data_IF_089903852127
#
_entry.id   IF_089903852127
#
_cell.length_a   1.000
_cell.length_b   1.000
_cell.length_c   1.000
_cell.angle_alpha   90.00
_cell.angle_beta   90.00
_cell.angle_gamma   90.00
#
_symmetry.space_group_name_H-M   'P 1'
#
loop_
_entity.id
_entity.type
_entity.pdbx_description
1 polymer ?
#
# COMPACT_ATOMS: atom_id res chain seq x y z
N UNK A 1 -3.98 -33.40 3.44
CA UNK A 1 -3.69 -32.19 3.34
C UNK A 1 -2.31 -31.78 2.44
N UNK A 2 -1.60 -31.68 1.14
CA UNK A 2 -0.50 -30.95 0.60
C UNK A 2 0.73 -30.12 1.85
N UNK A 3 2.08 -31.14 2.05
CA UNK A 3 2.88 -29.35 2.12
C UNK A 3 2.84 -28.51 1.30
N UNK A 4 3.73 -27.62 1.68
CA UNK A 4 4.18 -26.46 1.35
C UNK A 4 5.31 -27.31 -0.10
N UNK A 5 6.43 -28.17 0.58
CA UNK A 5 7.30 -28.66 -0.13
C UNK A 5 6.55 -29.67 -1.05
N UNK A 6 5.49 -30.65 -1.00
CA UNK A 6 5.11 -31.35 -1.75
C UNK A 6 4.21 -30.57 -2.92
N UNK A 7 3.46 -29.38 -2.84
CA UNK A 7 3.17 -28.56 -3.69
C UNK A 7 3.86 -27.71 -4.52
N UNK A 8 5.35 -27.35 -4.41
CA UNK A 8 5.85 -26.69 -5.05
C UNK A 8 6.70 -27.97 -5.82
N UNK A 9 7.30 -28.93 -5.39
CA UNK A 9 7.59 -30.58 -6.32
C UNK A 9 6.35 -30.50 -7.39
N UNK A 10 5.55 -30.68 -6.86
CA UNK A 10 4.10 -31.11 -8.28
C UNK A 10 5.04 -29.73 -9.33
N UNK A 11 4.30 -28.38 -8.74
CA UNK A 11 4.57 -27.12 -9.63
C UNK A 11 5.81 -27.03 -10.63
N UNK A 12 6.80 -27.91 -10.17
CA UNK A 12 8.05 -27.73 -10.98
C UNK A 12 8.19 -29.28 -11.86
N UNK A 13 8.01 -30.34 -11.79
CA UNK A 13 7.39 -31.06 -12.60
C UNK A 13 6.10 -31.30 -13.12
N UNK A 14 5.66 -30.32 -13.33
CA UNK A 14 3.84 -30.08 -13.95
C UNK A 14 4.67 -28.35 -15.08
N UNK A 15 5.19 -27.55 -14.81
CA UNK A 15 5.66 -26.59 -15.38
C UNK A 15 7.22 -26.45 -15.57
N UNK A 16 7.77 -26.90 -15.20
CA UNK A 16 9.28 -26.52 -15.22
C UNK A 16 9.48 -25.52 -13.91
N UNK A 17 10.96 -25.27 -13.84
CA UNK A 17 11.51 -24.52 -12.65
C UNK A 17 11.16 -23.37 -12.66
N UNK A 18 11.39 -22.40 -13.90
CA UNK A 18 10.90 -21.24 -14.48
C UNK A 18 9.75 -20.26 -14.33
N UNK A 19 8.83 -21.70 -15.04
CA UNK A 19 7.20 -21.08 -14.68
C UNK A 19 6.94 -21.29 -13.60
N UNK A 20 7.25 -22.48 -12.54
CA UNK A 20 6.65 -22.78 -11.61
C UNK A 20 6.79 -21.39 -10.49
N UNK A 21 8.33 -21.30 -10.36
CA UNK A 21 9.20 -19.87 -9.83
C UNK A 21 7.85 -18.90 -10.05
N UNK A 22 6.99 -18.44 -11.10
CA UNK A 22 6.43 -17.29 -11.77
C UNK A 22 5.23 -17.29 -11.08
N UNK A 23 5.13 -18.69 -11.54
CA UNK A 23 3.50 -19.35 -10.68
C UNK A 23 3.32 -18.93 -8.84
N UNK A 24 4.82 -19.53 -8.67
CA UNK A 24 4.85 -19.84 -6.97
C UNK A 24 4.35 -17.76 -6.52
N UNK A 25 5.36 -16.58 -7.57
CA UNK A 25 5.72 -15.59 -6.84
C UNK A 25 3.92 -14.73 -7.91
N UNK A 26 3.11 -15.43 -8.12
CA UNK A 26 1.79 -15.05 -7.95
C UNK A 26 0.80 -15.06 -7.02
N UNK A 27 0.77 -16.67 -6.75
CA UNK A 27 0.30 -17.53 -5.51
C UNK A 27 0.39 -16.92 -4.44
N UNK A 28 1.67 -16.12 -4.13
CA UNK A 28 2.12 -15.35 -2.59
C UNK A 28 0.76 -14.66 -2.62
N UNK A 29 0.24 -14.35 -3.39
CA UNK A 29 -0.48 -12.44 -2.86
C UNK A 29 -1.95 -13.08 -2.95
N UNK A 30 -2.33 -14.31 -3.25
CA UNK A 30 -3.64 -15.10 -3.41
C UNK A 30 -3.32 -16.04 -2.38
N UNK A 31 -3.13 -15.38 -0.96
CA UNK A 31 -3.26 -17.30 -0.12
C UNK A 31 -4.01 -17.98 -0.31
N UNK A 32 -5.54 -17.72 -0.43
CA UNK A 32 -6.42 -18.78 -0.35
C UNK A 32 -6.27 -19.64 -1.50
N UNK A 33 -6.04 -19.27 -2.85
CA UNK A 33 -5.31 -19.90 -4.19
C UNK A 33 -4.28 -20.78 -3.38
N UNK A 34 -2.91 -20.55 -2.72
CA UNK A 34 -2.10 -21.61 -2.01
C UNK A 34 -3.19 -22.39 -1.51
N UNK A 35 -3.93 -21.94 -0.27
CA UNK A 35 -4.63 -23.06 0.34
C UNK A 35 -5.19 -23.90 -0.26
N UNK A 36 -5.91 -23.54 -1.22
CA UNK A 36 -6.72 -24.58 -2.09
C UNK A 36 -5.65 -25.80 -2.52
N UNK A 37 -4.78 -25.54 -3.06
CA UNK A 37 -3.72 -26.16 -3.60
C UNK A 37 -3.31 -27.31 -2.88
N UNK A 38 -3.22 -26.73 -1.34
CA UNK A 38 -3.11 -27.88 -0.58
C UNK A 38 -4.44 -28.83 -0.35
N UNK A 39 -5.35 -28.91 -0.93
CA UNK A 39 -6.39 -30.33 -1.48
C UNK A 39 -5.76 -30.87 -2.28
N UNK A 40 -5.54 -32.19 -2.41
CA UNK A 40 -4.59 -33.27 -3.50
C UNK A 40 -5.90 -33.31 -4.79
N UNK A 41 -6.95 -33.11 -4.54
CA UNK A 41 -7.75 -33.33 -5.75
C UNK A 41 -8.15 -32.02 -6.37
N UNK A 42 -7.97 -30.59 -5.72
CA UNK A 42 -8.10 -29.57 -6.72
C UNK A 42 -6.59 -29.49 -7.49
N UNK A 43 -5.74 -30.21 -6.86
CA UNK A 43 -4.71 -29.75 -7.38
C UNK A 43 -4.32 -30.51 -8.64
N UNK A 44 -4.61 -31.93 -8.60
CA UNK A 44 -4.30 -32.79 -9.24
C UNK A 44 -5.78 -32.17 -10.57
N UNK A 45 -6.91 -31.81 -10.26
CA UNK A 45 -7.98 -30.64 -11.54
C UNK A 45 -6.98 -29.49 -12.04
N UNK A 46 -5.78 -29.31 -11.01
CA UNK A 46 -5.51 -27.61 -11.88
C UNK A 46 -4.13 -28.02 -12.59
N UNK A 47 -3.75 -29.30 -12.25
CA UNK A 47 -2.86 -30.07 -12.72
C UNK A 47 -2.96 -30.56 -14.28
N UNK A 48 -4.28 -31.12 -14.47
CA UNK A 48 -4.70 -31.74 -15.70
C UNK A 48 -5.00 -30.78 -16.90
N UNK A 49 -5.10 -29.24 -16.66
CA UNK A 49 -4.72 -28.19 -17.63
C UNK A 49 -3.51 -27.63 -17.88
N UNK A 50 -2.39 -28.34 -17.22
CA UNK A 50 -1.33 -27.66 -17.05
C UNK A 50 -0.54 -27.31 -18.46
N UNK A 51 -0.97 -25.96 -18.23
CA UNK A 51 -0.07 -24.88 -19.99
C UNK A 51 0.33 -23.71 -18.91
N UNK A 52 1.23 -22.75 -19.72
CA UNK A 52 1.83 -21.87 -19.35
C UNK A 52 1.10 -21.36 -18.26
N UNK A 53 -0.15 -20.68 -18.23
CA UNK A 53 -1.42 -20.09 -17.41
C UNK A 53 -1.76 -20.82 -16.28
N UNK A 54 -2.04 -22.23 -15.99
CA UNK A 54 -2.94 -22.72 -15.13
C UNK A 54 -2.63 -22.71 -13.73
N UNK A 55 -1.80 -22.32 -13.73
CA UNK A 55 -1.95 -21.71 -11.99
C UNK A 55 -1.79 -20.13 -12.21
N UNK A 56 -2.73 -19.75 -12.59
CA UNK A 56 -2.47 -18.13 -13.04
C UNK A 56 -3.77 -18.30 -11.89
N UNK A 57 -3.76 -16.98 -10.53
CA UNK A 57 -4.74 -16.94 -9.45
C UNK A 57 -6.21 -16.88 -9.77
N UNK A 58 -6.15 -16.49 -10.83
CA UNK A 58 -7.88 -16.24 -12.03
C UNK A 58 -8.43 -17.37 -12.43
N UNK A 59 -7.08 -18.56 -13.24
CA UNK A 59 -7.62 -19.98 -13.41
C UNK A 59 -8.22 -20.92 -12.26
N UNK A 60 -7.51 -20.78 -11.30
CA UNK A 60 -7.64 -21.79 -9.95
C UNK A 60 -9.13 -20.55 -8.90
N UNK A 61 -9.22 -19.66 -9.45
CA UNK A 61 -10.46 -19.33 -8.65
C UNK A 61 -11.55 -19.57 -10.08
N UNK A 62 -11.32 -19.99 -11.19
CA UNK A 62 -12.11 -20.14 -11.89
C UNK A 62 -12.28 -21.71 -12.25
N UNK A 63 -11.75 -22.30 -11.55
CA UNK A 63 -11.76 -23.57 -11.10
C UNK A 63 -12.41 -24.30 -10.37
N UNK A 64 -12.00 -23.57 -8.72
CA UNK A 64 -12.90 -23.32 -7.50
C UNK A 64 -14.34 -23.64 -8.51
N UNK A 65 -14.82 -22.39 -8.63
CA UNK A 65 -16.12 -21.53 -9.10
C UNK A 65 -16.54 -22.49 -10.07
N UNK A 66 -15.97 -23.40 -10.90
CA UNK A 66 -16.24 -24.95 -11.72
C UNK A 66 -16.76 -25.97 -10.93
N UNK A 67 -16.12 -26.44 -10.15
CA UNK A 67 -16.06 -27.46 -8.67
C UNK A 67 -17.57 -27.55 -8.45
N UNK A 68 -18.02 -26.13 -8.28
CA UNK A 68 -18.85 -25.73 -7.68
C UNK A 68 -20.57 -25.25 -8.23
N UNK A 69 -20.08 -25.75 -9.73
CA UNK A 69 -21.00 -25.81 -10.60
C UNK A 69 -21.83 -24.20 -10.82
N UNK A 70 -20.33 -22.87 -10.93
CA UNK A 70 -21.34 -21.65 -10.47
C UNK A 70 -20.09 -20.91 -11.52
N UNK A 71 -19.44 -21.31 -12.33
CA UNK A 71 -18.57 -21.04 -13.35
C UNK A 71 -19.47 -20.21 -14.54
N UNK A 72 -20.13 -21.33 -14.94
CA UNK A 72 -21.06 -21.79 -15.80
C UNK A 72 -22.26 -21.06 -16.06
N UNK A 73 -22.24 -20.41 -15.09
CA UNK A 73 -24.23 -19.30 -14.27
C UNK A 73 -23.83 -18.23 -14.94
N UNK A 74 -24.94 -17.83 -15.83
CA UNK A 74 -24.91 -16.58 -16.42
C UNK A 74 -24.11 -15.83 -15.09
N UNK A 75 -23.62 -14.38 -15.36
CA UNK A 75 -23.49 -13.37 -14.80
C UNK A 75 -24.37 -12.46 -13.86
N UNK A 76 -25.98 -12.48 -15.22
CA UNK A 76 -26.97 -12.03 -14.69
C UNK A 76 -27.80 -12.69 -13.87
N UNK A 77 -27.60 -13.78 -13.56
CA UNK A 77 -28.85 -15.16 -12.59
C UNK A 77 -28.55 -14.44 -11.73
N UNK A 78 -30.01 -14.41 -10.87
CA UNK A 78 -30.39 -14.37 -9.18
C UNK A 78 -29.85 -15.42 -8.53
N UNK A 79 -29.30 -16.60 -8.89
CA UNK A 79 -28.88 -17.26 -7.58
C UNK A 79 -27.46 -16.68 -7.33
N UNK A 80 -26.54 -16.85 -8.50
CA UNK A 80 -25.34 -16.14 -8.39
C UNK A 80 -24.89 -14.62 -7.82
N UNK A 81 -25.56 -14.10 -7.95
CA UNK A 81 -26.03 -12.73 -7.33
C UNK A 81 -26.19 -12.69 -6.11
N UNK A 82 -27.29 -13.49 -5.30
CA UNK A 82 -26.91 -14.02 -4.63
C UNK A 82 -26.54 -14.42 -3.46
N UNK A 83 -25.23 -15.45 -3.92
CA UNK A 83 -23.96 -15.85 -3.24
C UNK A 83 -23.26 -14.76 -3.24
N UNK A 84 -22.92 -13.71 -3.94
CA UNK A 84 -21.88 -12.52 -4.35
C UNK A 84 -22.51 -11.75 -3.07
N UNK A 85 -23.57 -11.07 -2.83
CA UNK A 85 -24.52 -10.47 -2.03
C UNK A 85 -24.22 -11.51 -0.27
N UNK A 86 -24.31 -12.26 -0.33
CA UNK A 86 -24.01 -13.30 0.96
C UNK A 86 -22.46 -13.01 1.60
N UNK A 87 -21.62 -13.11 0.29
CA UNK A 87 -20.00 -12.89 0.78
C UNK A 87 -19.90 -11.80 0.72
N UNK A 88 -20.30 -10.65 0.20
CA UNK A 88 -20.32 -8.75 0.47
C UNK A 88 -21.13 -8.97 1.72
N UNK A 89 -21.69 -9.43 2.21
CA UNK A 89 -21.97 -9.03 3.75
C UNK A 89 -21.45 -9.60 4.68
N UNK A 90 -20.58 -10.94 4.73
CA UNK A 90 -19.79 -11.10 5.60
C UNK A 90 -18.87 -10.43 5.47
N UNK A 91 -18.07 -9.87 4.68
CA UNK A 91 -17.26 -9.12 4.25
C UNK A 91 -17.50 -7.69 4.96
N UNK A 92 -18.34 -6.85 4.71
CA UNK A 92 -19.13 -5.68 5.54
C UNK A 92 -19.60 -6.17 6.94
N UNK A 93 -19.57 -6.99 7.80
CA UNK A 93 -19.53 -7.29 9.17
C UNK A 93 -18.23 -7.38 10.12
N UNK A 94 -17.42 -7.44 9.18
CA UNK A 94 -15.79 -7.83 9.78
C UNK A 94 -15.54 -9.04 9.99
N UNK A 95 -16.15 -10.15 9.64
CA UNK A 95 -15.19 -11.22 9.36
C UNK A 95 -13.50 -11.15 8.91
N UNK A 96 -12.84 -11.47 9.12
CA UNK A 96 -11.51 -11.61 8.61
C UNK A 96 -11.20 -12.26 7.47
N UNK A 97 -10.38 -11.69 6.80
CA UNK A 97 -9.74 -12.06 5.49
C UNK A 97 -8.92 -13.64 4.97
N UNK A 98 -8.75 -13.76 6.95
CA UNK A 98 -7.89 -15.18 6.98
C UNK A 98 -9.28 -16.52 6.73
N UNK A 99 -10.06 -16.10 6.54
CA UNK A 99 -11.55 -16.98 6.55
C UNK A 99 -12.17 -17.43 5.63
N UNK A 100 -11.39 -16.31 4.40
CA UNK A 100 -12.12 -16.61 2.92
C UNK A 100 -11.54 -17.77 2.51
N UNK A 101 -12.51 -18.39 1.90
CA UNK A 101 -12.42 -19.71 0.50
C UNK A 101 -11.97 -18.57 -0.52
N UNK A 102 -11.05 -19.66 -1.44
CA UNK A 102 -10.92 -19.18 -2.75
C UNK A 102 -12.13 -19.27 -3.60
N UNK A 103 -12.99 -20.46 -3.10
CA UNK A 103 -14.65 -19.86 -4.03
C UNK A 103 -14.97 -18.33 -3.74
N UNK A 104 -14.84 -17.62 -2.14
CA UNK A 104 -15.28 -16.53 -2.17
C UNK A 104 -14.67 -15.49 -2.78
N UNK A 105 -13.47 -15.63 -2.89
CA UNK A 105 -12.43 -14.82 -3.76
C UNK A 105 -12.64 -15.01 -5.34
N UNK A 106 -13.19 -15.92 -5.87
CA UNK A 106 -13.74 -16.19 -7.15
C UNK A 106 -14.96 -15.37 -7.60
N UNK A 107 -15.94 -15.31 -6.60
CA UNK A 107 -17.28 -15.05 -6.71
C UNK A 107 -16.78 -13.31 -6.31
N UNK A 108 -16.29 -12.73 -5.61
CA UNK A 108 -15.82 -11.45 -5.84
C UNK A 108 -15.36 -10.72 -6.78
N UNK A 109 -14.21 -11.81 -7.65
CA UNK A 109 -13.59 -11.45 -8.64
C UNK A 109 -14.65 -10.94 -9.73
N UNK A 110 -15.46 -12.11 -10.25
CA UNK A 110 -16.80 -11.94 -10.93
C UNK A 110 -17.54 -11.07 -10.82
N UNK A 111 -17.24 -10.27 -9.77
CA UNK A 111 -18.72 -8.96 -8.99
C UNK A 111 -17.51 -7.92 -9.68
N UNK A 112 -16.06 -7.59 -9.26
CA UNK A 112 -15.49 -6.67 -9.66
C UNK A 112 -15.72 -7.04 -11.50
N UNK A 113 -15.20 -7.45 -12.30
CA UNK A 113 -15.83 -7.95 -14.04
C UNK A 113 -16.86 -7.50 -14.08
N UNK A 114 -18.11 -7.81 -13.55
CA UNK A 114 -18.85 -7.00 -13.51
C UNK A 114 -19.07 -5.25 -13.31
N UNK A 115 -18.76 -4.81 -12.34
CA UNK A 115 -18.55 -3.49 -12.23
C UNK A 115 -17.19 -2.72 -12.71
N UNK A 116 -16.68 -3.47 -13.83
CA UNK A 116 -15.82 -2.77 -15.00
C UNK A 116 -16.98 -2.66 -16.09
N UNK A 117 -17.77 -2.90 -16.42
CA UNK A 117 -19.03 -2.69 -17.43
C UNK A 117 -19.52 -1.24 -17.14
N UNK A 118 -19.80 -0.60 -15.64
CA UNK A 118 -20.23 0.42 -15.63
C UNK A 118 -19.34 1.41 -14.83
N UNK A 119 -19.16 2.72 -15.08
CA UNK A 119 -18.35 3.68 -14.66
C UNK A 119 -19.13 4.14 -13.23
N UNK A 120 -20.31 4.38 -13.39
CA UNK A 120 -20.97 4.43 -11.91
C UNK A 120 -20.98 3.51 -10.87
N UNK A 121 -20.93 2.87 -11.44
CA UNK A 121 -20.90 1.38 -10.55
C UNK A 121 -19.65 1.01 -9.85
N UNK A 122 -18.66 1.38 -10.73
CA UNK A 122 -17.31 0.97 -10.30
C UNK A 122 -16.74 1.81 -9.42
N UNK A 123 -17.06 3.49 -9.87
CA UNK A 123 -16.82 4.69 -9.04
C UNK A 123 -17.37 4.41 -7.39
N UNK A 124 -18.88 3.51 -7.50
CA UNK A 124 -19.59 4.05 -6.53
C UNK A 124 -19.07 3.01 -5.54
N UNK A 125 -18.66 1.59 -6.15
CA UNK A 125 -17.82 0.84 -5.28
C UNK A 125 -16.21 1.20 -4.90
N UNK A 126 -15.59 1.90 -5.52
CA UNK A 126 -14.45 2.37 -5.11
C UNK A 126 -14.19 3.65 -3.77
N UNK A 127 -15.61 4.27 -3.81
CA UNK A 127 -15.63 5.08 -3.01
C UNK A 127 -16.59 4.76 -1.41
N UNK A 128 -16.89 3.37 -1.49
CA UNK A 128 -17.75 2.54 -0.65
C UNK A 128 -16.42 2.21 0.48
N UNK A 129 -16.91 2.34 1.93
CA UNK A 129 -16.49 1.85 3.26
C UNK A 129 -15.49 0.65 2.99
N UNK A 130 -14.51 0.19 2.71
CA UNK A 130 -14.58 -1.41 2.52
C UNK A 130 -14.24 -1.90 1.15
N UNK A 131 -13.79 -0.60 0.46
CA UNK A 131 -13.14 -1.23 -0.90
C UNK A 131 -11.72 -1.23 -0.67
N UNK A 132 -11.16 -1.36 0.85
CA UNK A 132 -9.90 -1.54 0.75
C UNK A 132 -8.76 -2.21 0.51
N UNK A 133 -7.56 -2.57 0.52
CA UNK A 133 -6.46 -3.49 0.29
C UNK A 133 -6.76 -4.86 0.33
N UNK A 134 -6.98 -4.84 2.26
CA UNK A 134 -7.06 -6.05 2.86
C UNK A 134 -8.36 -6.97 2.20
N UNK A 135 -9.31 -6.42 1.96
CA UNK A 135 -10.65 -6.85 1.34
C UNK A 135 -10.60 -7.43 0.23
N UNK A 136 -10.32 -6.50 -0.98
CA UNK A 136 -10.20 -6.75 -2.36
C UNK A 136 -9.08 -6.63 -3.02
N UNK A 137 -7.59 -7.38 -2.61
CA UNK A 137 -6.37 -7.68 -2.99
C UNK A 137 -6.62 -9.02 -3.53
N UNK A 138 -6.93 -10.07 -2.59
CA UNK A 138 -7.29 -11.44 -3.73
C UNK A 138 -8.02 -11.52 -4.78
N UNK A 139 -9.40 -11.36 -4.47
CA UNK A 139 -10.57 -10.65 -5.81
C UNK A 139 -9.53 -10.11 -6.93
N UNK A 140 -8.72 -8.95 -7.02
CA UNK A 140 -8.37 -8.38 -7.89
C UNK A 140 -7.27 -8.96 -8.34
N UNK A 141 -6.64 -9.34 -7.85
CA UNK A 141 -5.33 -10.32 -8.26
C UNK A 141 -6.05 -11.62 -8.89
N UNK A 142 -7.15 -11.88 -8.78
CA UNK A 142 -7.86 -13.19 -9.58
C UNK A 142 -8.62 -12.72 -10.53
N UNK A 143 -9.34 -11.35 -10.52
CA UNK A 143 -10.16 -10.96 -11.51
C UNK A 143 -9.22 -10.50 -12.46
N UNK A 144 -7.70 -10.04 -12.42
CA UNK A 144 -6.83 -9.54 -13.19
C UNK A 144 -6.93 -9.51 -14.74
N UNK A 145 -6.66 -10.69 -14.92
CA UNK A 145 -6.52 -11.10 -16.37
C UNK A 145 -7.92 -11.32 -17.40
N UNK A 146 -8.78 -11.31 -16.59
CA UNK A 146 -9.83 -11.06 -17.05
C UNK A 146 -10.74 -9.67 -17.54
N UNK A 147 -9.91 -8.44 -16.85
CA UNK A 147 -9.92 -6.93 -17.08
C UNK A 147 -10.00 -6.99 -18.76
N UNK A 148 -10.77 -6.10 -19.16
CA UNK A 148 -10.83 -5.78 -20.54
C UNK A 148 -10.08 -4.59 -20.55
N UNK A 149 -10.95 -3.47 -19.34
CA UNK A 149 -9.91 -2.29 -19.19
C UNK A 149 -9.18 -1.91 -17.67
N UNK A 150 -8.28 -2.45 -17.26
CA UNK A 150 -7.31 -2.23 -16.32
C UNK A 150 -7.20 -0.84 -16.31
N UNK A 151 -6.39 -0.48 -17.17
CA UNK A 151 -6.31 0.86 -16.79
C UNK A 151 -7.60 1.95 -16.33
N UNK A 152 -8.77 1.25 -16.70
CA UNK A 152 -9.82 2.53 -16.31
C UNK A 152 -9.81 2.13 -14.82
N UNK A 153 -9.67 0.93 -14.48
CA UNK A 153 -9.76 0.43 -13.13
C UNK A 153 -9.07 1.43 -11.97
N UNK A 154 -7.90 1.22 -12.35
CA UNK A 154 -6.66 2.15 -12.05
C UNK A 154 -6.94 3.47 -11.62
N UNK A 155 -7.20 4.41 -12.63
CA UNK A 155 -7.85 5.55 -12.80
C UNK A 155 -9.00 6.13 -11.50
N UNK A 156 -9.90 5.07 -11.78
CA UNK A 156 -10.63 5.26 -10.60
C UNK A 156 -10.68 4.70 -9.15
N UNK A 157 -10.05 3.43 -8.88
CA UNK A 157 -9.54 3.61 -7.46
C UNK A 157 -8.76 4.98 -7.03
N UNK A 158 -7.46 5.41 -8.37
CA UNK A 158 -6.68 6.50 -8.04
C UNK A 158 -7.59 7.79 -7.24
N UNK A 159 -8.41 8.04 -8.68
CA UNK A 159 -8.94 9.44 -8.83
C UNK A 159 -10.45 9.51 -7.11
N UNK A 160 -11.23 8.61 -7.22
CA UNK A 160 -12.14 8.40 -6.64
C UNK A 160 -12.26 7.74 -5.57
N UNK A 161 -11.47 6.51 -5.27
CA UNK A 161 -11.49 5.33 -4.33
C UNK A 161 -10.62 6.34 -3.39
N UNK A 162 -11.05 5.65 -2.03
CA UNK A 162 -10.31 6.01 -0.68
C UNK A 162 -9.03 5.59 -0.78
N UNK A 163 -8.47 6.13 0.22
CA UNK A 163 -7.02 5.77 0.56
C UNK A 163 -6.68 4.59 0.18
N UNK A 164 -6.89 3.34 0.46
CA UNK A 164 -6.93 2.04 0.83
C UNK A 164 -7.32 1.61 -0.63
N UNK A 165 -8.72 1.66 -1.48
CA UNK A 165 -8.45 1.89 -2.89
C UNK A 165 -7.57 2.07 -3.78
N UNK A 166 -7.13 3.42 -3.60
CA UNK A 166 -6.08 4.07 -4.09
C UNK A 166 -4.73 3.29 -3.78
N UNK A 167 -4.17 2.54 -2.52
CA UNK A 167 -3.18 1.81 -1.96
C UNK A 167 -3.85 0.52 -2.86
N UNK A 168 -4.47 -0.21 -3.16
CA UNK A 168 -4.91 -1.40 -3.76
C UNK A 168 -4.95 -1.36 -5.24
N UNK A 169 -4.69 -0.34 -5.70
CA UNK A 169 -4.09 0.32 -7.25
C UNK A 169 -2.67 -0.21 -7.61
N UNK A 170 -2.13 0.46 -6.53
CA UNK A 170 -0.64 0.76 -6.50
C UNK A 170 0.06 -0.44 -5.83
N UNK A 171 -0.17 -1.46 -5.36
CA UNK A 171 0.30 -2.84 -5.14
C UNK A 171 -0.22 -3.57 -6.34
N UNK A 172 -1.76 -3.67 -6.84
CA UNK A 172 -1.76 -4.16 -7.69
C UNK A 172 -0.97 -4.00 -9.16
N UNK A 173 -0.70 -2.86 -9.40
CA UNK A 173 0.20 -1.98 -10.20
C UNK A 173 1.76 -2.77 -10.20
N UNK A 174 2.40 -3.53 -9.24
CA UNK A 174 3.28 -3.89 -9.20
C UNK A 174 3.71 -5.34 -9.28
N UNK A 175 2.24 -5.77 -9.51
CA UNK A 175 2.65 -6.98 -9.13
C UNK A 175 2.00 -8.00 -10.38
N UNK A 176 1.40 -7.18 -11.25
CA UNK A 176 0.41 -7.99 -12.10
C UNK A 176 0.86 -7.35 -13.33
N UNK A 177 1.55 -5.67 -13.99
CA UNK A 177 1.81 -5.11 -14.70
C UNK A 177 3.18 -5.42 -14.90
N UNK A 178 3.20 -6.06 -16.28
CA UNK A 178 5.14 -6.10 -16.46
C UNK A 178 5.28 -4.31 -16.27
N UNK A 179 6.78 -3.98 -16.46
CA UNK A 179 7.70 -2.77 -16.18
C UNK A 179 7.01 -2.08 -17.10
N UNK A 180 7.49 -2.58 -18.51
CA UNK A 180 7.56 -2.11 -19.37
C UNK A 180 5.89 -1.29 -20.17
N UNK A 181 5.02 -1.97 -19.13
CA UNK A 181 3.47 -1.56 -19.06
C UNK A 181 2.92 -0.60 -18.12
N UNK A 182 3.28 -1.17 -17.41
CA UNK A 182 4.03 0.18 -15.55
C UNK A 182 3.63 1.81 -16.02
N UNK A 183 4.87 1.80 -17.16
CA UNK A 183 5.23 3.15 -17.58
C UNK A 183 4.22 3.99 -17.98
N UNK A 184 3.44 3.12 -19.18
CA UNK A 184 2.46 3.14 -19.99
C UNK A 184 1.16 3.74 -18.94
N UNK A 185 0.66 3.19 -18.25
CA UNK A 185 -0.10 3.29 -16.87
C UNK A 185 0.41 4.62 -16.15
N UNK A 186 1.68 4.58 -15.59
CA UNK A 186 1.63 5.82 -14.98
C UNK A 186 1.95 7.02 -15.60
N UNK A 187 2.48 7.23 -17.13
CA UNK A 187 2.11 7.86 -17.82
C UNK A 187 0.85 8.67 -18.21
N UNK A 188 -0.35 7.93 -18.09
CA UNK A 188 -1.57 8.19 -18.17
C UNK A 188 -2.24 9.04 -17.11
N UNK A 189 -1.70 9.02 -16.01
CA UNK A 189 -1.65 9.64 -14.38
C UNK A 189 -1.21 11.49 -14.55
N UNK A 190 -2.10 12.26 -14.11
CA UNK A 190 -2.48 13.18 -13.76
C UNK A 190 -0.61 13.81 -12.89
N UNK A 191 -0.09 14.73 -12.87
CA UNK A 191 1.15 15.17 -12.06
C UNK A 191 0.05 15.22 -10.30
N UNK A 192 -1.38 15.44 -10.25
CA UNK A 192 -1.84 15.08 -8.78
C UNK A 192 -1.90 13.51 -8.63
N UNK A 193 -2.28 13.04 -9.44
CA UNK A 193 -2.93 11.66 -9.61
C UNK A 193 -1.37 10.60 -8.87
N UNK A 194 0.00 10.87 -9.58
CA UNK A 194 0.98 10.50 -9.30
C UNK A 194 1.42 11.26 -8.04
N UNK A 195 1.35 12.16 -7.35
CA UNK A 195 1.68 12.53 -6.36
C UNK A 195 0.85 12.36 -5.13
N UNK A 196 -0.35 12.24 -5.78
CA UNK A 196 -1.43 11.51 -4.23
C UNK A 196 -0.98 9.57 -4.48
N UNK A 197 -0.58 8.88 -5.33
CA UNK A 197 -0.62 7.84 -4.85
C UNK A 197 0.75 7.51 -4.64
N UNK A 198 1.68 8.40 -4.54
CA UNK A 198 3.54 8.45 -4.12
C UNK A 198 3.02 9.04 -2.55
N UNK A 199 2.16 9.67 -1.89
CA UNK A 199 1.53 9.76 -1.03
C UNK A 199 1.31 8.53 -0.31
N UNK A 200 0.51 7.57 -0.31
CA UNK A 200 0.04 6.39 -0.13
C UNK A 200 0.67 5.08 -0.18
N UNK A 201 1.89 4.89 -1.14
CA UNK A 201 2.72 4.44 -0.98
C UNK A 201 3.47 4.36 0.94
N UNK A 202 3.06 5.10 1.50
CA UNK A 202 3.82 5.64 2.56
C UNK A 202 2.56 5.37 4.06
N UNK A 203 1.48 4.20 3.40
CA UNK A 203 0.47 3.71 4.45
C UNK A 203 0.98 2.87 5.48
N UNK A 204 1.50 2.65 6.73
CA UNK A 204 1.72 1.90 7.71
C UNK A 204 0.69 1.19 8.15
N UNK A 205 1.16 -0.14 7.73
CA UNK A 205 -0.07 -1.32 8.06
C UNK A 205 0.58 -2.99 7.25
N UNK A 206 1.66 -2.80 6.91
CA UNK A 206 2.30 -4.61 6.57
C UNK A 206 2.58 -5.20 7.80
N UNK A 207 1.80 -6.26 7.67
CA UNK A 207 1.89 -6.94 9.03
C UNK A 207 3.23 -7.64 8.87
N UNK A 208 3.92 -7.20 10.15
CA UNK A 208 5.59 -8.03 9.90
C UNK A 208 6.14 -9.31 9.24
N UNK A 209 5.01 -10.36 9.58
CA UNK A 209 5.15 -11.54 8.84
C UNK A 209 5.47 -11.77 7.45
N UNK A 210 5.35 -10.64 6.60
CA UNK A 210 5.55 -11.03 5.26
C UNK A 210 6.73 -10.14 4.89
N UNK A 211 7.58 -9.74 5.69
CA UNK A 211 9.30 -9.11 4.85
C UNK A 211 10.07 -9.87 5.33
N UNK A 212 10.01 -11.05 6.11
CA UNK A 212 11.01 -11.98 6.27
C UNK A 212 11.36 -12.81 5.34
N UNK A 213 10.63 -13.09 4.44
CA UNK A 213 11.09 -13.70 2.72
C UNK A 213 11.88 -12.78 1.64
N UNK A 214 11.93 -11.48 2.29
CA UNK A 214 12.33 -10.81 1.21
C UNK A 214 14.03 -10.30 0.82
N UNK A 215 14.70 -11.20 1.71
CA UNK A 215 15.95 -10.95 1.91
C UNK A 215 17.26 -11.60 1.13
N UNK A 216 16.65 -12.97 0.48
CA UNK A 216 17.82 -13.35 -0.44
C UNK A 216 17.23 -13.12 -2.04
N UNK A 217 18.01 -11.98 -2.23
CA UNK A 217 17.69 -11.92 -3.99
C UNK A 217 17.73 -10.70 -4.49
N UNK A 218 17.10 -9.28 -3.78
CA UNK A 218 16.68 -8.30 -4.19
C UNK A 218 17.88 -7.44 -5.69
N UNK A 219 17.14 -7.41 -6.67
CA UNK A 219 17.28 -7.00 -7.70
C UNK A 219 17.76 -5.36 -7.29
N UNK A 220 18.17 -4.21 -7.62
CA UNK A 220 17.91 -2.87 -7.40
C UNK A 220 16.37 -2.64 -7.26
N UNK A 221 16.50 -1.18 -6.43
CA UNK A 221 14.97 -1.09 -6.57
C UNK A 221 14.31 -0.64 -7.40
N UNK A 222 13.28 -0.38 -7.81
CA UNK A 222 13.00 0.89 -9.32
C UNK A 222 13.05 2.06 -8.84
N UNK A 223 13.05 2.36 -7.25
CA UNK A 223 14.13 3.62 -7.32
C UNK A 223 15.64 4.57 -7.83
N UNK A 224 16.18 2.85 -7.45
CA UNK A 224 17.58 3.00 -7.86
C UNK A 224 17.62 3.44 -9.09
N UNK A 225 17.09 2.25 -9.89
CA UNK A 225 17.11 2.20 -11.17
C UNK A 225 16.56 3.76 -11.84
N UNK A 226 15.44 4.39 -11.75
CA UNK A 226 15.28 5.57 -11.74
C UNK A 226 16.29 6.87 -11.49
N UNK A 227 17.03 6.82 -9.80
CA UNK A 227 17.79 8.25 -9.89
C UNK A 227 19.20 7.29 -10.69
N UNK A 228 19.47 6.22 -11.25
CA UNK A 228 20.20 5.71 -12.24
C UNK A 228 20.03 6.37 -13.54
N UNK A 229 18.92 6.29 -14.01
CA UNK A 229 18.49 6.53 -15.14
C UNK A 229 18.62 8.36 -15.03
N UNK A 230 18.00 9.06 -14.15
CA UNK A 230 17.75 10.64 -14.17
C UNK A 230 19.20 10.68 -13.97
N UNK A 231 20.34 10.19 -13.24
CA UNK A 231 21.51 10.28 -13.43
C UNK A 231 21.78 10.49 -14.81
N UNK A 232 22.20 9.41 -15.83
CA UNK A 232 22.42 8.95 -17.07
C UNK A 232 22.04 9.91 -17.93
N UNK A 233 20.28 10.39 -18.20
CA UNK A 233 19.90 11.55 -18.64
C UNK A 233 20.64 12.79 -18.58
N UNK A 234 20.71 13.33 -17.60
CA UNK A 234 21.82 14.51 -16.89
C UNK A 234 22.57 14.24 -17.61
N UNK A 235 23.67 13.43 -17.49
CA UNK A 235 25.22 13.30 -17.66
C UNK A 235 25.05 13.03 -19.51
N UNK A 236 24.23 12.52 -20.41
CA UNK A 236 23.73 12.50 -22.29
C UNK A 236 23.44 13.83 -22.15
N UNK A 237 22.23 14.77 -21.56
CA UNK A 237 21.94 15.99 -21.93
C UNK A 237 23.28 17.12 -21.37
N UNK A 238 24.17 16.64 -21.03
CA UNK A 238 25.59 17.63 -20.61
C UNK A 238 26.46 17.35 -21.87
N UNK A 239 26.72 16.33 -21.61
CA UNK A 239 27.35 15.90 -23.24
C UNK A 239 26.76 16.41 -24.49
N UNK A 240 25.27 16.73 -24.41
CA UNK A 240 24.61 17.93 -25.44
C UNK A 240 24.92 19.37 -25.66
N UNK A 241 25.59 19.59 -24.61
CA UNK A 241 25.87 21.31 -23.98
C UNK A 241 24.31 21.75 -23.94
N UNK A 242 23.22 21.02 -23.35
CA UNK A 242 22.00 20.78 -22.80
C UNK A 242 22.09 21.27 -21.13
N UNK A 243 22.69 22.06 -20.43
CA UNK A 243 23.05 22.20 -19.07
C UNK A 243 21.61 22.52 -18.65
N UNK A 244 20.55 22.89 -19.02
CA UNK A 244 19.48 23.25 -18.17
C UNK A 244 18.55 22.06 -17.94
N UNK A 245 18.58 21.05 -19.05
CA UNK A 245 18.36 19.82 -19.09
C UNK A 245 18.97 18.75 -18.08
N UNK A 246 20.53 18.85 -18.15
CA UNK A 246 21.14 18.67 -16.96
C UNK A 246 21.24 18.77 -15.51
N UNK A 247 20.39 20.06 -15.67
CA UNK A 247 20.57 20.60 -14.34
C UNK A 247 19.26 19.80 -13.67
N UNK A 248 18.11 19.75 -14.54
CA UNK A 248 16.67 19.32 -14.32
C UNK A 248 16.94 17.62 -13.97
N UNK A 249 17.99 16.91 -14.22
CA UNK A 249 17.69 15.11 -14.45
C UNK A 249 18.36 15.42 -12.92
N UNK A 250 19.86 16.03 -12.70
CA UNK A 250 21.12 15.52 -11.57
C UNK A 250 19.93 16.13 -10.08
N UNK A 251 19.16 17.28 -10.71
CA UNK A 251 18.26 18.08 -9.01
C UNK A 251 17.25 16.68 -8.99
N UNK A 252 16.88 16.35 -9.79
CA UNK A 252 15.20 15.07 -9.64
C UNK A 252 16.16 13.46 -9.14
N UNK A 253 17.46 13.34 -9.53
CA UNK A 253 17.96 12.40 -8.97
C UNK A 253 18.21 12.72 -7.74
N UNK A 254 18.89 13.78 -7.41
CA UNK A 254 19.42 14.47 -6.19
C UNK A 254 18.28 14.12 -5.01
N UNK A 255 17.13 14.53 -5.15
CA UNK A 255 16.05 14.56 -4.73
C UNK A 255 15.78 13.33 -4.33
N UNK A 256 15.25 12.19 -5.33
CA UNK A 256 14.84 10.58 -5.09
C UNK A 256 15.68 10.20 -4.24
N UNK A 257 17.41 10.39 -4.57
CA UNK A 257 18.29 9.64 -3.41
C UNK A 257 17.75 10.18 -2.07
N UNK A 258 17.42 11.41 -1.81
CA UNK A 258 17.57 12.36 -0.40
C UNK A 258 16.61 11.44 -0.07
N UNK A 259 14.97 11.39 -0.71
CA UNK A 259 13.95 10.70 -0.41
C UNK A 259 14.40 9.35 0.30
N UNK A 260 14.91 8.47 -0.11
CA UNK A 260 15.49 7.52 -0.33
C UNK A 260 15.84 7.41 1.56
N UNK A 261 17.19 7.67 1.47
CA UNK A 261 17.80 8.12 2.56
C UNK A 261 16.77 8.44 3.68
N UNK A 262 16.22 9.35 3.59
CA UNK A 262 14.62 10.02 4.62
C UNK A 262 14.23 8.88 5.79
N UNK A 263 14.15 7.33 4.24
CA UNK A 263 12.78 6.61 4.55
C UNK A 263 13.92 5.75 5.68
N UNK A 264 14.95 5.17 4.39
CA UNK A 264 15.44 4.07 5.72
C UNK A 264 15.74 4.64 6.62
N UNK A 265 16.18 6.00 7.40
CA UNK A 265 16.39 6.74 8.58
C UNK A 265 15.14 6.58 9.25
N UNK A 266 14.27 6.77 8.55
CA UNK A 266 12.98 6.56 9.17
C UNK A 266 12.29 5.15 10.19
N UNK A 267 13.08 4.46 9.07
CA UNK A 267 12.63 2.97 9.78
C UNK A 267 13.27 2.41 10.78
N UNK A 268 15.18 3.17 10.34
CA UNK A 268 15.73 2.64 11.91
C UNK A 268 15.70 3.55 13.01
N UNK A 269 15.22 4.87 13.37
CA UNK A 269 14.35 5.40 14.17
C UNK A 269 13.20 4.48 14.68
N UNK A 270 12.51 4.12 14.17
CA UNK A 270 11.04 2.87 14.51
C UNK A 270 11.94 1.58 14.82
N UNK A 271 12.66 1.01 14.50
CA UNK A 271 13.49 -0.15 14.87
C UNK A 271 14.04 0.47 15.93
N UNK A 272 14.68 1.36 16.37
CA UNK A 272 15.39 1.76 17.29
C UNK A 272 14.66 2.35 18.68
N UNK A 273 13.12 2.58 18.15
CA UNK A 273 12.56 2.95 19.45
C UNK A 273 11.47 2.16 19.87
N UNK A 274 11.60 0.44 19.28
CA UNK A 274 10.97 -0.40 19.66
C UNK A 274 12.29 -1.33 20.60
N UNK A 275 13.54 -1.25 20.52
CA UNK A 275 14.42 -1.39 21.04
C UNK A 275 14.74 -1.06 22.36
N UNK A 276 14.38 0.82 22.19
CA UNK A 276 14.41 1.23 23.78
C UNK A 276 15.47 2.37 23.26
N UNK A 277 16.61 1.71 22.33
CA UNK A 277 17.72 2.64 22.35
C UNK A 277 17.37 4.33 21.55
N UNK A 278 17.13 5.23 22.52
CA UNK A 278 16.90 6.12 22.39
C UNK A 278 17.77 7.57 21.74
N UNK A 279 19.22 7.19 21.58
CA UNK A 279 20.09 7.67 21.39
C UNK A 279 20.09 7.70 19.67
N UNK A 280 20.34 5.63 19.30
CA UNK A 280 20.02 5.91 17.58
C UNK A 280 18.63 6.32 17.27
N UNK A 281 17.69 6.18 18.03
CA UNK A 281 16.02 7.09 17.29
C UNK A 281 16.54 8.25 17.34
N UNK A 282 16.82 8.94 18.22
CA UNK A 282 17.54 10.53 18.11
C UNK A 282 18.03 10.82 16.51
N UNK A 283 19.16 9.92 16.56
CA UNK A 283 20.30 10.56 15.50
C UNK A 283 19.91 9.80 13.87
N UNK A 284 18.73 8.93 14.04
CA UNK A 284 17.81 8.88 12.95
C UNK A 284 16.92 9.47 12.48
N UNK A 285 16.24 10.16 13.36
CA UNK A 285 15.06 11.19 12.71
C UNK A 285 15.77 12.43 12.45
N UNK A 286 16.97 13.03 12.94
CA UNK A 286 17.28 13.74 12.72
C UNK A 286 17.79 13.47 11.29
N UNK A 287 18.41 12.62 10.83
CA UNK A 287 19.33 12.24 9.16
C UNK A 287 17.75 12.24 8.67
N UNK A 288 16.74 11.68 9.27
CA UNK A 288 15.30 11.53 8.31
C UNK A 288 15.25 13.22 7.69
N UNK A 289 15.04 13.50 8.80
CA UNK A 289 14.69 15.41 8.61
C UNK A 289 15.56 15.95 7.76
N UNK A 290 16.72 15.84 8.04
CA UNK A 290 17.95 16.50 7.18
C UNK A 290 17.85 15.90 5.49
N UNK A 291 17.41 14.52 5.47
CA UNK A 291 17.62 13.95 3.65
C UNK A 291 16.42 14.74 3.18
N UNK A 292 15.09 14.46 3.77
CA UNK A 292 13.85 15.15 3.24
C UNK A 292 12.99 15.37 4.20
N UNK A 293 12.91 17.15 4.48
CA UNK A 293 12.52 17.96 5.42
C UNK A 293 10.63 17.79 5.29
N UNK A 294 9.87 17.30 6.33
CA UNK A 294 8.43 16.92 6.31
C UNK A 294 7.86 17.24 7.38
N UNK A 295 6.47 18.08 7.68
CA UNK A 295 5.73 18.13 9.01
C UNK A 295 6.08 17.01 10.05
N UNK A 296 5.65 15.93 9.19
CA UNK A 296 5.46 14.63 10.04
C UNK A 296 6.95 14.62 10.74
N UNK A 297 8.47 14.57 9.81
CA UNK A 297 9.43 13.93 10.47
C UNK A 297 10.13 15.05 11.51
N UNK A 298 9.35 16.48 11.47
CA UNK A 298 9.51 17.27 12.11
C UNK A 298 9.06 16.89 13.56
N UNK A 299 7.64 16.21 13.30
CA UNK A 299 6.85 15.95 14.89
C UNK A 299 7.49 15.35 15.70
N UNK A 300 7.73 13.93 14.58
CA UNK A 300 8.56 12.55 15.18
C UNK A 300 9.91 13.03 15.90
N UNK A 301 10.52 13.98 15.43
CA UNK A 301 11.87 13.93 15.73
C UNK A 301 11.42 15.26 17.29
N UNK A 302 10.72 16.36 17.17
CA UNK A 302 10.48 16.81 18.52
C UNK A 302 9.37 15.93 19.23
N UNK A 303 8.91 14.88 19.45
CA UNK A 303 8.28 14.07 20.07
C UNK A 303 9.56 13.36 20.80
N UNK A 304 10.30 12.66 19.79
CA UNK A 304 11.61 11.79 20.37
C UNK A 304 12.72 13.08 21.85
N UNK A 305 12.61 14.18 21.26
CA UNK A 305 13.03 15.22 22.05
C UNK A 305 12.72 15.15 23.57
N UNK A 306 11.29 15.74 23.14
CA UNK A 306 10.45 15.85 24.30
C UNK A 306 10.53 14.53 25.17
N UNK A 307 10.34 13.17 24.74
CA UNK A 307 10.16 12.45 25.63
C UNK A 307 11.81 11.99 26.14
N UNK A 308 12.92 12.54 25.72
CA UNK A 308 14.28 12.04 26.00
C UNK A 308 14.55 13.38 27.35
N UNK A 309 13.46 14.25 27.36
CA UNK A 309 13.81 15.04 28.74
C UNK A 309 14.32 16.69 28.53
N UNK A 310 14.17 16.86 26.99
CA UNK A 310 14.55 18.02 26.07
C UNK A 310 13.25 19.00 25.54
N UNK A 311 12.62 19.43 26.49
CA UNK A 311 11.14 20.23 25.92
C UNK A 311 11.36 21.42 25.04
N UNK A 312 12.77 22.54 25.30
CA UNK A 312 12.42 23.53 25.10
C UNK A 312 13.56 22.77 23.72
N UNK A 313 14.06 21.98 22.97
CA UNK A 313 14.33 21.73 21.84
C UNK A 313 13.71 21.64 20.96
N UNK A 314 12.62 20.33 21.79
CA UNK A 314 11.27 20.35 21.14
C UNK A 314 10.39 21.08 20.51
N UNK A 315 10.49 21.84 21.52
CA UNK A 315 9.69 23.40 21.16
C UNK A 315 10.26 24.52 19.87
N UNK A 316 11.81 24.14 19.74
CA UNK A 316 12.18 24.70 19.06
C UNK A 316 11.91 24.45 17.47
N UNK A 317 11.94 23.18 17.55
CA UNK A 317 11.18 22.58 16.33
C UNK A 317 9.75 22.61 15.79
N UNK A 318 9.03 22.57 16.75
CA UNK A 318 7.62 22.17 16.72
C UNK A 318 6.97 23.69 16.34
N UNK A 319 8.00 25.11 17.24
CA UNK A 319 7.38 26.23 17.12
C UNK A 319 7.01 26.95 15.42
N UNK A 320 7.57 26.67 14.39
CA UNK A 320 7.30 27.17 12.97
C UNK A 320 6.35 26.56 12.20
N UNK A 321 5.24 25.35 13.35
CA UNK A 321 4.46 24.59 12.30
C UNK A 321 3.24 24.72 12.56
N UNK A 322 2.19 24.68 11.37
CA UNK A 322 0.82 25.02 11.56
C UNK A 322 0.37 23.48 11.26
N UNK A 323 0.90 22.87 11.09
CA UNK A 323 0.51 21.24 11.28
C UNK A 323 -0.30 20.86 12.56
N UNK A 324 -1.51 20.43 12.56
CA UNK A 324 -2.41 19.94 13.54
C UNK A 324 -1.66 18.93 14.35
N UNK A 325 -0.74 17.98 14.42
CA UNK A 325 0.29 17.15 14.98
C UNK A 325 0.96 18.06 15.41
N UNK A 326 1.75 18.85 14.80
CA UNK A 326 2.34 20.11 15.73
C UNK A 326 1.98 20.53 16.45
N UNK A 327 0.73 21.35 16.44
CA UNK A 327 0.16 22.50 17.01
C UNK A 327 -0.14 21.73 18.53
N UNK A 328 -0.53 20.41 18.80
CA UNK A 328 -1.14 19.78 19.53
C UNK A 328 -0.01 18.92 20.41
N UNK A 329 1.53 18.47 19.98
CA UNK A 329 2.97 18.35 20.58
C UNK A 329 3.46 20.00 21.25
N UNK A 330 3.11 20.98 20.55
CA UNK A 330 3.87 22.02 21.32
C UNK A 330 2.78 22.70 22.63
N UNK A 331 1.22 21.80 21.97
CA UNK A 331 0.70 22.64 22.94
C UNK A 331 0.91 21.39 24.61
N UNK A 332 1.57 20.22 24.58
CA UNK A 332 1.89 19.65 25.51
C UNK A 332 3.86 19.82 25.69
N UNK A 333 4.29 20.29 24.69
CA UNK A 333 5.42 21.04 25.56
C UNK A 333 5.41 21.80 26.26
N UNK A 334 4.37 23.35 26.16
CA UNK A 334 4.18 24.38 26.76
C UNK A 334 3.74 23.86 28.07
N UNK A 335 2.82 22.91 28.40
CA UNK A 335 2.80 22.31 29.59
C UNK A 335 3.59 21.88 30.33
N UNK A 336 4.67 20.99 29.58
CA UNK A 336 5.65 20.20 30.71
C UNK A 336 6.78 21.54 31.08
N UNK A 337 6.68 22.98 30.94
CA UNK A 337 7.48 24.00 30.73
C UNK A 337 6.60 24.80 31.17
N UNK A 338 5.52 24.89 32.00
CA UNK A 338 4.92 25.49 32.58
C UNK A 338 4.23 26.38 32.07
N UNK A 339 4.13 26.52 30.77
CA UNK A 339 3.47 27.50 30.19
C UNK A 339 2.01 27.50 30.00
N UNK A 340 1.07 27.60 30.67
CA UNK A 340 0.06 27.31 30.53
C UNK A 340 -1.03 28.08 29.68
N UNK A 341 -0.69 29.12 29.22
CA UNK A 341 -1.49 30.12 28.22
C UNK A 341 -1.10 29.96 27.29
N UNK A 342 0.09 29.99 26.42
CA UNK A 342 0.68 29.20 24.94
C UNK A 342 0.03 27.44 24.99
N UNK A 343 0.10 26.76 26.00
CA UNK A 343 -0.36 25.58 26.13
C UNK A 343 -2.08 25.50 25.56
N UNK A 344 -2.62 26.09 26.33
CA UNK A 344 -3.94 26.54 25.75
C UNK A 344 -4.12 26.90 24.58
N UNK A 345 -3.65 28.10 24.07
CA UNK A 345 -3.95 28.33 22.65
C UNK A 345 -3.38 27.67 21.58
N UNK A 346 -1.83 26.65 21.76
CA UNK A 346 -1.89 25.53 20.41
C UNK A 346 -2.84 24.38 20.62
N UNK A 347 -3.14 24.38 21.82
CA UNK A 347 -4.22 22.87 21.46
C UNK A 347 -5.18 22.97 21.23
N UNK A 348 -6.13 24.17 21.27
CA UNK A 348 -7.06 24.73 20.70
C UNK A 348 -6.96 24.96 19.18
N UNK A 349 -5.70 25.33 18.65
CA UNK A 349 -5.21 25.44 17.43
C UNK A 349 -5.44 24.41 16.53
N UNK A 350 -4.65 23.40 17.04
CA UNK A 350 -4.71 21.94 17.06
C UNK A 350 -6.22 21.30 16.73
N UNK A 351 -6.61 21.36 17.78
CA UNK A 351 -8.29 20.82 17.97
C UNK A 351 -8.98 21.29 16.56
N UNK A 352 -8.72 22.48 16.48
CA UNK A 352 -9.47 23.63 15.32
C UNK A 352 -9.23 23.00 13.84
N UNK A 353 -7.82 22.58 13.85
CA UNK A 353 -7.68 22.23 12.23
C UNK A 353 -8.08 20.59 12.66
N UNK A 354 -7.84 19.96 13.33
CA UNK A 354 -8.16 18.62 13.24
C UNK A 354 -9.81 18.79 12.82
N UNK A 355 -10.79 19.11 13.30
CA UNK A 355 -12.17 19.47 12.91
C UNK A 355 -12.09 19.97 11.24
N UNK A 356 -11.59 20.92 10.73
CA UNK A 356 -10.93 21.72 9.80
C UNK A 356 -10.75 20.43 8.28
N UNK A 357 -9.82 19.35 8.87
CA UNK A 357 -9.64 18.44 8.24
C UNK A 357 -10.48 17.35 7.84
N UNK A 358 -11.34 16.70 9.01
CA UNK A 358 -12.10 15.97 9.00
C UNK A 358 -11.14 14.72 9.90
N UNK A 359 -10.68 15.40 11.02
CA UNK A 359 -9.03 13.93 10.77
C UNK A 359 -9.98 13.79 12.29
N UNK A 360 -10.05 12.59 12.43
CA UNK A 360 -10.30 11.90 13.94
C UNK A 360 -10.27 12.15 15.12
N UNK A 361 -10.84 12.70 15.74
CA UNK A 361 -10.69 13.71 17.11
C UNK A 361 -10.59 12.94 18.62
N UNK A 362 -9.34 12.82 19.28
CA UNK A 362 -9.01 12.25 20.31
C UNK A 362 -10.24 12.93 21.75
N UNK A 363 -11.00 12.25 22.50
CA UNK A 363 -11.90 12.74 23.46
C UNK A 363 -11.50 13.78 24.43
N UNK A 364 -10.19 13.08 24.54
CA UNK A 364 -9.44 13.77 25.67
C UNK A 364 -8.88 15.42 25.29
N UNK A 365 -8.37 15.50 23.69
CA UNK A 365 -8.39 17.14 23.59
C UNK A 365 -8.59 18.31 23.98
N UNK A 366 -10.19 17.92 23.53
CA UNK A 366 -11.06 19.39 24.06
C UNK A 366 -11.22 19.99 25.55
N UNK A 367 -11.45 18.83 25.85
CA UNK A 367 -11.45 19.03 27.83
C UNK A 367 -9.84 19.10 27.93
N UNK A 368 -8.69 18.48 27.73
CA UNK A 368 -7.74 19.55 28.07
C UNK A 368 -7.40 21.12 27.90
N UNK A 369 -7.55 21.09 26.44
CA UNK A 369 -8.08 22.52 25.91
C UNK A 369 -8.47 23.66 26.79
N UNK A 370 -9.74 23.40 27.04
CA UNK A 370 -10.93 23.86 27.74
C UNK A 370 -10.29 24.09 29.06
N UNK A 371 -9.67 22.94 29.47
CA UNK A 371 -9.44 22.79 31.53
C UNK A 371 -8.32 23.39 32.04
N UNK A 372 -7.58 24.09 31.10
CA UNK A 372 -6.34 24.57 31.52
C UNK A 372 -6.29 26.56 31.29
#
# INVERSE_FOLDING_TARGET
MLKDAEILSRLIDSLGAETAKKAFYRLQWVPEAWQALRNPEFLESAEEDAHEHAFHPGVLADLALAQEGLLAINPADPSLQAEIERVLRAIGSGTEPATRTLLDVGLLARHLLRLENSEDSLRSWAEAPGAGYLRWASPLACAWHHLQHPRHLFQILIRCGSPEAAYLALRSLELFVSEADRDGFLESMTIEERLFAFALGEIPGTPPDLMVLRQEGQQPSAYDARADLALREALASAQKGEFAAARKGLTLGWEIRNRQGALISDALAEMAHRQGDSLLELEARRQSLEAHATPARRVALAACLFSAGRPEDALEIVRPMDDPAGLILGGLIHLRLGDRASAASSLRCGYQAMIQGNIPLPTWLPRLADGL
#
